data_IF_532936459610
#
_entry.id   IF_532936459610
#
_cell.length_a   1.000
_cell.length_b   1.000
_cell.length_c   1.000
_cell.angle_alpha   90.00
_cell.angle_beta   90.00
_cell.angle_gamma   90.00
#
_symmetry.space_group_name_H-M   'P 1'
#
loop_
_entity.id
_entity.type
_entity.pdbx_description
1 polymer ?
#
# COMPACT_ATOMS: atom_id res chain seq x y z
N UNK A 1 63.14 5.20 28.28
CA UNK A 1 63.17 4.18 27.29
C UNK A 1 62.22 3.07 27.12
N UNK A 2 61.10 2.88 28.11
CA UNK A 2 60.34 2.12 28.01
C UNK A 2 58.70 2.99 28.33
N UNK A 3 58.65 4.04 28.55
CA UNK A 3 58.02 5.04 28.30
C UNK A 3 57.36 5.00 26.57
N UNK A 4 58.62 5.53 25.97
CA UNK A 4 58.25 5.60 24.49
C UNK A 4 58.42 4.31 23.69
N UNK A 5 58.80 3.31 24.07
CA UNK A 5 58.02 2.15 23.51
C UNK A 5 56.48 2.26 23.46
N UNK A 6 55.83 1.59 24.64
CA UNK A 6 54.79 2.16 24.57
C UNK A 6 54.19 2.79 24.36
N UNK A 7 54.56 4.22 23.90
CA UNK A 7 54.08 5.35 23.07
C UNK A 7 54.14 4.59 21.34
N UNK A 8 54.89 3.98 21.33
CA UNK A 8 55.00 3.98 19.94
C UNK A 8 54.39 2.46 19.32
N UNK A 9 54.42 1.40 20.28
CA UNK A 9 53.39 0.12 20.21
C UNK A 9 52.17 0.58 20.08
N UNK A 10 51.69 1.96 21.08
CA UNK A 10 50.32 2.36 20.68
C UNK A 10 49.65 3.02 19.48
N UNK A 11 50.74 3.77 18.87
CA UNK A 11 50.75 4.71 17.98
C UNK A 11 50.47 3.61 16.34
N UNK A 12 51.52 2.28 16.46
CA UNK A 12 51.77 1.50 15.71
C UNK A 12 50.16 0.65 15.50
N UNK A 13 49.59 0.10 16.60
CA UNK A 13 48.05 -0.44 16.70
C UNK A 13 47.15 0.30 16.26
N UNK A 14 47.39 1.52 16.75
CA UNK A 14 45.90 2.66 15.87
C UNK A 14 45.89 2.50 14.07
N UNK A 15 47.63 2.27 14.01
CA UNK A 15 47.47 2.14 12.28
C UNK A 15 46.89 0.94 11.71
N UNK A 16 46.59 -0.44 12.85
CA UNK A 16 45.93 -1.43 12.21
C UNK A 16 44.63 -1.50 12.37
N UNK A 17 44.05 -0.57 12.85
CA UNK A 17 42.64 -0.27 12.22
C UNK A 17 42.22 -0.08 10.82
N UNK A 18 41.81 -0.97 10.37
CA UNK A 18 41.50 -1.10 8.96
C UNK A 18 40.56 -0.77 8.81
N UNK A 19 39.80 0.15 8.00
CA UNK A 19 38.81 1.06 7.47
C UNK A 19 38.03 -0.10 6.73
N UNK A 20 37.06 -0.17 7.20
CA UNK A 20 36.00 -1.32 6.92
C UNK A 20 35.61 0.05 5.56
N UNK A 21 35.09 -0.62 4.55
CA UNK A 21 34.53 0.33 3.45
C UNK A 21 33.00 0.29 3.41
N UNK A 22 32.54 0.93 4.47
CA UNK A 22 30.97 1.98 4.60
C UNK A 22 30.60 2.50 3.34
N UNK A 23 29.68 1.36 2.79
CA UNK A 23 29.17 1.55 1.71
C UNK A 23 27.89 2.19 1.96
N UNK A 24 28.22 3.43 2.56
CA UNK A 24 26.63 4.26 2.41
C UNK A 24 26.03 4.32 1.63
N UNK A 25 24.73 3.95 1.21
CA UNK A 25 23.42 4.19 -0.03
C UNK A 25 23.06 5.49 -0.08
N UNK A 26 24.57 6.31 -0.41
CA UNK A 26 23.96 7.97 -0.76
C UNK A 26 23.05 8.22 -2.20
N UNK A 27 21.91 7.98 -1.70
CA UNK A 27 21.00 9.15 -2.70
C UNK A 27 21.55 10.29 -2.70
N UNK A 28 21.02 10.77 -3.84
CA UNK A 28 20.83 12.40 -3.99
C UNK A 28 20.04 12.65 -3.60
N UNK A 29 19.88 14.07 -2.94
CA UNK A 29 18.79 14.77 -2.86
C UNK A 29 17.32 14.39 -2.96
N UNK A 30 16.20 14.13 -2.67
CA UNK A 30 15.29 13.94 -3.48
C UNK A 30 14.19 15.17 -3.91
N UNK A 31 14.08 14.87 -5.42
CA UNK A 31 13.32 16.33 -6.21
C UNK A 31 12.13 16.24 -5.18
N UNK A 32 11.37 17.54 -5.12
CA UNK A 32 10.17 17.87 -4.80
C UNK A 32 9.17 17.00 -5.47
N UNK A 33 8.46 16.94 -4.31
CA UNK A 33 7.21 16.05 -4.31
C UNK A 33 6.11 16.08 -5.77
N UNK A 34 6.38 17.28 -5.69
CA UNK A 34 5.46 17.81 -7.29
C UNK A 34 6.44 16.81 -8.67
N UNK A 35 7.76 17.41 -8.59
CA UNK A 35 8.71 17.02 -9.56
C UNK A 35 8.81 15.42 -10.11
N UNK A 36 8.67 14.94 -8.94
CA UNK A 36 8.47 13.69 -8.78
C UNK A 36 7.85 12.72 -8.96
N UNK A 37 6.10 13.54 -8.68
CA UNK A 37 4.81 12.61 -9.18
C UNK A 37 4.64 13.01 -10.62
N UNK A 38 5.55 14.10 -11.06
CA UNK A 38 5.47 14.56 -12.44
C UNK A 38 6.22 13.41 -13.77
N UNK A 39 7.24 13.04 -12.44
CA UNK A 39 8.11 11.81 -13.59
C UNK A 39 7.74 10.29 -13.17
N UNK A 40 7.46 10.37 -12.39
CA UNK A 40 7.16 8.65 -11.77
C UNK A 40 6.36 8.26 -12.52
N UNK A 41 6.22 6.54 -12.87
CA UNK A 41 4.86 5.74 -13.78
C UNK A 41 3.66 5.76 -12.89
N UNK A 42 3.57 5.45 -11.53
CA UNK A 42 2.82 5.40 -10.32
C UNK A 42 2.52 6.24 -9.22
N UNK A 43 1.84 6.77 -8.87
CA UNK A 43 1.72 7.10 -6.96
C UNK A 43 0.72 6.42 -6.74
N UNK A 44 0.63 6.20 -5.43
CA UNK A 44 -0.24 5.23 -4.85
C UNK A 44 -0.25 5.42 -3.42
N UNK A 45 -1.29 4.97 -2.73
CA UNK A 45 -1.38 4.82 -1.32
C UNK A 45 -2.12 3.30 -0.91
N UNK A 46 -0.89 2.70 -0.22
CA UNK A 46 -0.70 1.42 0.12
C UNK A 46 -0.47 0.85 1.05
N UNK A 47 -1.43 -0.67 1.71
CA UNK A 47 -0.93 -1.30 3.29
C UNK A 47 -0.40 -2.20 2.65
N UNK A 48 1.00 -2.48 2.92
CA UNK A 48 1.73 -3.95 2.88
C UNK A 48 1.13 -5.08 3.60
N UNK A 49 0.66 -5.85 2.57
CA UNK A 49 0.03 -6.61 2.86
C UNK A 49 0.94 -8.21 2.69
N UNK A 50 1.92 -8.22 2.36
CA UNK A 50 2.92 -8.92 2.06
C UNK A 50 4.41 -8.85 1.89
N UNK A 51 5.18 -9.96 2.03
CA UNK A 51 6.67 -9.87 1.65
C UNK A 51 7.34 -11.35 1.51
N UNK A 52 7.73 -11.22 0.11
CA UNK A 52 8.47 -12.61 -0.33
C UNK A 52 9.90 -12.35 -0.76
N UNK A 53 10.67 -12.93 -0.82
CA UNK A 53 11.83 -13.62 -1.09
C UNK A 53 11.85 -14.15 -2.81
N UNK A 54 12.17 -13.40 -3.41
CA UNK A 54 12.10 -13.76 -4.67
C UNK A 54 14.08 -14.02 -5.98
N UNK A 55 14.25 -14.41 -6.28
CA UNK A 55 15.52 -14.29 -7.13
C UNK A 55 16.19 -12.90 -7.33
N UNK A 56 15.12 -11.82 -8.07
CA UNK A 56 15.34 -10.44 -8.08
C UNK A 56 15.85 -9.48 -7.24
N UNK A 57 15.37 -10.24 -5.45
CA UNK A 57 15.08 -8.90 -4.19
C UNK A 57 14.27 -9.38 -3.41
N UNK A 58 13.41 -8.59 -3.09
CA UNK A 58 12.16 -8.92 -2.18
C UNK A 58 11.30 -8.36 -2.86
N UNK A 59 9.98 -8.68 -2.95
CA UNK A 59 9.19 -8.28 -3.05
C UNK A 59 7.81 -8.07 -2.31
N UNK A 60 7.22 -6.77 -2.65
CA UNK A 60 6.32 -6.12 -1.55
C UNK A 60 5.42 -6.93 -1.77
N UNK A 61 3.83 -6.62 -1.38
CA UNK A 61 2.56 -6.95 -1.68
C UNK A 61 1.55 -5.87 -1.38
N UNK A 62 1.28 -4.39 -2.02
CA UNK A 62 0.39 -3.46 -1.48
C UNK A 62 -0.88 -4.14 -1.88
N UNK A 63 -1.56 -3.78 -0.66
CA UNK A 63 -3.13 -3.32 -0.99
C UNK A 63 -3.77 -1.95 -1.34
N UNK A 64 -4.18 -1.39 -2.26
CA UNK A 64 -3.80 -0.33 -2.87
C UNK A 64 -5.38 0.26 -2.44
N UNK A 65 -5.01 1.43 -2.34
CA UNK A 65 -6.46 2.20 -1.52
C UNK A 65 -6.83 4.01 -1.97
N UNK A 66 -4.95 4.82 -2.61
CA UNK A 66 -5.48 5.86 -3.19
C UNK A 66 -4.34 5.86 -4.48
N UNK A 67 -5.16 6.16 -5.61
CA UNK A 67 -3.90 6.30 -6.73
C UNK A 67 -4.43 7.53 -7.37
N UNK A 68 -3.02 8.38 -7.81
CA UNK A 68 -3.29 9.92 -7.93
C UNK A 68 -2.70 9.78 -9.53
N UNK A 69 -1.66 8.70 -9.53
CA UNK A 69 -1.35 8.80 -10.79
C UNK A 69 -0.79 7.48 -11.13
N UNK A 70 -1.08 7.12 -12.75
CA UNK A 70 -1.20 5.27 -13.53
C UNK A 70 -2.52 5.00 -13.18
N UNK A 71 -2.12 3.60 -13.43
CA UNK A 71 -3.11 2.64 -12.91
C UNK A 71 -2.55 1.51 -12.15
N UNK A 72 -2.29 1.37 -11.28
CA UNK A 72 -2.12 0.58 -10.64
C UNK A 72 -3.68 -0.49 -10.23
N UNK A 73 -3.39 -1.81 -10.39
CA UNK A 73 -4.25 -2.80 -9.73
C UNK A 73 -4.82 -2.68 -8.21
N UNK A 74 -5.95 -2.86 -7.93
CA UNK A 74 -5.90 -2.97 -6.38
C UNK A 74 -4.65 -3.76 -5.52
N UNK A 75 -4.36 -4.60 -6.09
CA UNK A 75 -2.99 -5.06 -5.14
C UNK A 75 -1.60 -5.05 -6.66
N UNK A 76 -0.68 -4.31 -5.69
CA UNK A 76 0.54 -4.05 -6.61
C UNK A 76 1.88 -4.55 -5.97
N UNK A 77 2.24 -5.62 -6.75
CA UNK A 77 3.71 -6.44 -6.17
C UNK A 77 4.67 -5.28 -6.71
N UNK A 78 6.01 -5.11 -6.10
CA UNK A 78 6.84 -4.43 -6.23
C UNK A 78 8.15 -4.77 -5.74
N UNK A 79 9.17 -4.81 -6.35
CA UNK A 79 10.48 -4.98 -5.81
C UNK A 79 10.88 -3.97 -4.74
N UNK A 80 10.99 -4.07 -3.84
CA UNK A 80 12.02 -3.71 -2.50
C UNK A 80 13.07 -3.33 -3.07
N UNK A 81 13.67 -2.09 -2.78
CA UNK A 81 15.01 -2.32 -3.16
C UNK A 81 15.90 -1.59 -1.50
N UNK A 82 17.33 -2.10 -1.92
CA UNK A 82 18.06 -2.28 -0.58
C UNK A 82 18.77 -1.15 -0.23
N UNK A 83 17.59 -0.33 0.35
CA UNK A 83 17.93 1.24 0.50
C UNK A 83 17.06 1.43 2.17
N UNK A 84 17.07 3.05 2.00
CA UNK A 84 16.94 3.38 4.03
C UNK A 84 15.27 3.23 4.01
N UNK A 85 14.40 2.69 3.49
CA UNK A 85 13.67 2.53 3.97
C UNK A 85 12.64 1.02 3.96
N UNK A 86 12.66 0.38 4.93
CA UNK A 86 12.26 -0.82 4.85
C UNK A 86 10.64 -0.80 4.70
N UNK A 87 9.87 -1.69 4.06
CA UNK A 87 8.00 -1.76 4.31
C UNK A 87 7.89 -3.11 5.44
N UNK A 88 7.16 -2.74 6.21
CA UNK A 88 6.38 -3.21 7.56
C UNK A 88 4.76 -3.95 6.63
N UNK A 89 4.84 -4.70 7.33
CA UNK A 89 3.04 -5.67 6.75
C UNK A 89 2.47 -4.79 7.89
N UNK A 90 1.37 -4.33 7.43
CA UNK A 90 0.15 -3.59 7.93
C UNK A 90 0.72 -1.98 8.15
N UNK A 91 1.28 -1.68 7.66
CA UNK A 91 1.82 -0.13 7.51
C UNK A 91 1.21 -0.04 6.23
N UNK A 92 1.12 1.68 6.47
CA UNK A 92 0.49 2.46 4.69
C UNK A 92 1.79 3.49 4.58
N UNK A 93 1.60 3.21 3.35
CA UNK A 93 2.76 4.35 2.50
C UNK A 93 2.04 5.17 1.18
N UNK A 94 2.78 6.31 1.50
CA UNK A 94 2.65 7.33 -0.20
C UNK A 94 4.01 6.64 -1.01
N UNK A 95 3.23 6.27 -1.93
CA UNK A 95 4.32 4.93 -2.82
C UNK A 95 4.66 5.86 -4.11
N UNK A 96 5.85 6.22 -4.51
CA UNK A 96 6.31 6.31 -6.25
C UNK A 96 6.77 5.09 -6.79
N UNK A 97 6.56 4.93 -7.57
CA UNK A 97 7.17 4.04 -8.49
C UNK A 97 7.76 4.02 -10.00
N UNK A 98 8.73 3.51 -9.75
CA UNK A 98 9.26 3.46 -11.23
C UNK A 98 9.31 2.25 -11.63
N UNK A 99 9.58 2.29 -13.18
CA UNK A 99 9.96 1.04 -13.92
C UNK A 99 11.86 1.00 -14.74
N UNK A 100 12.01 -0.21 -14.16
CA UNK A 100 13.35 -0.23 -14.30
C UNK A 100 13.29 -1.65 -15.03
N UNK A 101 14.84 -1.99 -15.66
CA UNK A 101 15.02 -3.33 -16.48
C UNK A 101 14.34 -4.57 -15.45
N UNK A 102 14.83 -4.34 -14.39
CA UNK A 102 14.34 -5.25 -13.36
C UNK A 102 12.79 -5.54 -12.79
N UNK A 103 12.28 -4.64 -13.12
CA UNK A 103 10.44 -4.21 -12.99
C UNK A 103 10.12 -2.79 -12.12
N UNK A 104 9.09 -3.41 -11.75
CA UNK A 104 8.80 -1.95 -11.01
C UNK A 104 8.83 -1.88 -9.67
N UNK A 105 9.42 -1.17 -9.28
CA UNK A 105 9.77 -0.74 -7.72
C UNK A 105 9.52 0.53 -7.08
N UNK A 106 9.43 0.59 -5.81
CA UNK A 106 9.35 1.44 -5.19
C UNK A 106 10.73 2.56 -5.63
N UNK A 107 10.68 3.84 -5.83
CA UNK A 107 11.69 4.76 -5.32
C UNK A 107 11.79 4.90 -3.81
N UNK A 108 12.55 4.41 -3.80
CA UNK A 108 12.84 4.17 -2.18
C UNK A 108 14.25 5.79 -2.12
N UNK A 109 14.92 6.14 -2.69
CA UNK A 109 15.94 7.23 -2.44
C UNK A 109 14.93 8.43 -2.84
N UNK A 110 13.92 8.45 -3.46
CA UNK A 110 12.87 9.29 -3.86
C UNK A 110 11.88 10.06 -2.49
N UNK A 111 10.46 10.36 -2.67
CA UNK A 111 9.69 10.43 -2.15
C UNK A 111 9.09 9.34 -1.79
N UNK A 112 9.11 8.07 -1.60
CA UNK A 112 7.95 7.56 -0.92
C UNK A 112 8.55 7.04 0.79
N UNK A 113 7.66 7.48 1.10
CA UNK A 113 7.25 7.56 2.85
C UNK A 113 6.40 6.87 3.37
N UNK A 114 5.90 6.68 4.84
CA UNK A 114 4.77 6.25 5.86
C UNK A 114 3.80 7.52 5.48
N UNK A 115 2.63 6.85 5.36
CA UNK A 115 1.46 7.48 4.98
C UNK A 115 1.30 9.01 6.27
N UNK A 116 1.66 8.79 7.37
CA UNK A 116 1.39 9.99 7.90
C UNK A 116 2.57 11.06 7.85
N UNK A 117 3.80 10.87 6.81
CA UNK A 117 4.44 12.03 6.13
C UNK A 117 4.16 12.42 4.99
N UNK A 118 3.13 11.21 4.39
CA UNK A 118 3.12 11.85 2.52
C UNK A 118 1.89 12.52 2.48
N UNK A 119 1.16 12.77 4.09
CA UNK A 119 -0.23 12.72 3.36
C UNK A 119 -0.03 14.44 3.02
N UNK A 120 1.06 15.36 3.26
CA UNK A 120 0.80 16.32 3.29
C UNK A 120 1.60 16.80 1.38
N UNK A 121 2.11 15.64 1.26
CA UNK A 121 2.50 15.46 -0.51
C UNK A 121 1.46 15.41 -0.94
N UNK A 122 0.61 14.23 -0.81
CA UNK A 122 -0.81 13.75 -1.23
C UNK A 122 -1.97 14.66 -1.42
N UNK A 123 -2.00 15.66 -0.54
CA UNK A 123 -2.88 17.04 -0.64
C UNK A 123 -2.70 17.57 -1.61
N UNK A 124 -1.45 17.56 -2.84
CA UNK A 124 -0.77 18.43 -3.39
C UNK A 124 -1.36 17.92 -4.81
N UNK A 125 -1.43 16.31 -4.90
CA UNK A 125 -1.27 15.78 -6.08
C UNK A 125 -3.39 16.12 -6.77
N UNK A 126 -3.89 16.93 -6.24
CA UNK A 126 -5.43 16.60 -6.47
C UNK A 126 -6.08 15.33 -6.33
N UNK A 127 -7.40 15.23 -6.95
CA UNK A 127 -8.11 13.85 -7.00
C UNK A 127 -8.04 12.85 -7.21
N UNK A 128 -7.80 11.85 -6.02
CA UNK A 128 -7.26 10.61 -6.46
C UNK A 128 -8.41 9.53 -6.98
N UNK A 129 -8.15 8.44 -7.52
CA UNK A 129 -9.08 7.97 -8.43
C UNK A 129 -9.40 6.95 -7.60
N UNK A 130 -9.20 6.44 -6.29
CA UNK A 130 -9.89 5.48 -5.66
C UNK A 130 -10.78 6.20 -4.16
N UNK A 131 -11.57 7.39 -4.94
CA UNK A 131 -12.97 7.43 -4.38
C UNK A 131 -13.98 6.09 -4.53
N UNK A 132 -13.43 5.26 -4.95
CA UNK A 132 -14.33 4.01 -5.96
C UNK A 132 -14.69 2.68 -5.47
N UNK A 133 -13.60 2.75 -4.24
CA UNK A 133 -13.46 1.19 -3.77
C UNK A 133 -13.83 1.03 -2.11
N UNK A 134 -13.97 1.78 -1.85
CA UNK A 134 -13.76 2.07 -0.27
C UNK A 134 -15.67 2.05 -0.04
N UNK A 135 -16.13 2.16 -1.13
CA UNK A 135 -17.95 1.86 -1.10
C UNK A 135 -18.16 0.38 -0.80
N UNK A 136 -17.38 -0.57 -0.37
CA UNK A 136 -18.09 -1.36 -0.62
C UNK A 136 -19.80 -1.50 -0.06
N UNK A 137 -20.78 -1.41 -0.94
CA UNK A 137 -21.97 -1.27 -0.37
C UNK A 137 -22.21 -1.96 0.62
N UNK A 138 -22.85 -1.93 1.91
CA UNK A 138 -23.48 -2.41 2.68
C UNK A 138 -23.99 -3.61 2.25
N UNK A 139 -23.31 -5.04 2.17
CA UNK A 139 -24.17 -5.89 1.51
C UNK A 139 -25.56 -6.28 2.22
N UNK A 140 -26.38 -6.15 0.98
CA UNK A 140 -28.00 -5.94 0.73
C UNK A 140 -28.44 -7.76 1.89
N UNK A 141 -28.58 -6.74 3.17
CA UNK A 141 -29.29 -8.14 3.97
C UNK A 141 -29.57 -9.04 3.14
N UNK A 142 -28.95 -10.62 3.12
CA UNK A 142 -29.78 -11.25 2.42
C UNK A 142 -31.28 -12.08 2.74
N UNK A 143 -32.06 -11.04 3.44
CA UNK A 143 -33.18 -11.29 3.85
C UNK A 143 -34.38 -10.69 3.13
N UNK A 144 -33.65 -9.57 2.46
CA UNK A 144 -34.54 -8.77 1.51
C UNK A 144 -35.36 -9.44 0.33
N UNK A 145 -34.74 -10.19 -0.40
CA UNK A 145 -35.53 -11.31 -1.19
C UNK A 145 -36.97 -11.94 -0.84
N UNK A 146 -36.05 -12.94 0.57
CA UNK A 146 -37.42 -13.65 1.19
C UNK A 146 -38.61 -13.05 1.95
N UNK A 147 -38.07 -12.37 2.21
CA UNK A 147 -39.20 -10.92 2.77
C UNK A 147 -39.98 -10.70 2.25
N UNK A 148 -39.93 -10.15 0.63
CA UNK A 148 -40.70 -9.82 0.20
C UNK A 148 -41.48 -10.87 -0.80
N UNK A 149 -40.85 -11.94 -0.84
CA UNK A 149 -41.71 -13.25 -1.09
C UNK A 149 -42.95 -13.68 -0.30
N UNK A 150 -42.49 -13.78 1.03
CA UNK A 150 -43.36 -14.15 1.84
C UNK A 150 -44.54 -12.91 2.11
N UNK A 151 -44.48 -11.79 1.86
CA UNK A 151 -45.41 -10.75 2.31
C UNK A 151 -46.94 -10.81 1.01
N UNK A 152 -46.05 -11.32 -0.48
CA UNK A 152 -46.96 -11.58 -1.50
C UNK A 152 -47.41 -12.64 -1.29
N UNK A 153 -47.21 -13.78 -0.75
CA UNK A 153 -47.73 -15.48 -0.96
C UNK A 153 -48.90 -15.00 0.58
N UNK A 154 -48.38 -14.51 1.54
CA UNK A 154 -49.49 -13.74 2.78
C UNK A 154 -50.89 -13.24 1.99
N UNK A 155 -50.50 -12.28 1.16
CA UNK A 155 -51.82 -11.26 0.69
C UNK A 155 -52.28 -12.15 -0.17
N UNK A 156 -51.80 -12.94 -0.93
CA UNK A 156 -52.77 -13.95 -1.96
C UNK A 156 -53.80 -15.31 -1.60
N UNK A 157 -52.83 -15.53 -0.39
CA UNK A 157 -53.77 -16.27 0.84
C UNK A 157 -55.00 -15.77 1.31
N UNK A 158 -54.82 -14.57 1.80
CA UNK A 158 -55.82 -14.16 2.39
C UNK A 158 -56.63 -13.24 1.18
N UNK A 159 -56.41 -13.10 0.10
CA UNK A 159 -57.48 -12.55 -0.52
C UNK A 159 -58.29 -13.77 -1.65
N UNK A 160 -57.60 -15.24 -1.25
CA UNK A 160 -57.74 -16.06 -1.84
C UNK A 160 -58.95 -16.87 -0.84
N UNK A 161 -58.76 -16.87 0.52
CA UNK A 161 -59.80 -17.19 1.41
C UNK A 161 -60.86 -16.01 1.84
N UNK A 162 -60.65 -15.27 1.56
CA UNK A 162 -62.00 -13.93 1.31
C UNK A 162 -62.92 -14.73 0.17
N UNK A 163 -62.24 -14.76 -0.90
CA UNK A 163 -62.90 -14.48 -1.90
C UNK A 163 -63.72 -15.87 -2.05
N UNK A 164 -62.87 -17.36 -1.46
CA UNK A 164 -64.19 -18.33 -1.46
C UNK A 164 -64.74 -18.56 0.12
N UNK A 165 -65.18 -17.61 1.11
CA UNK A 165 -65.95 -17.28 1.84
C UNK A 165 -66.71 -16.42 1.63
N UNK A 166 -66.93 -15.86 0.50
CA UNK A 166 -67.99 -14.72 -0.33
C UNK A 166 -68.81 -15.68 -1.22
N UNK A 167 -68.35 -16.85 -2.08
CA UNK A 167 -68.33 -17.67 -2.53
C UNK A 167 -69.70 -18.78 -2.04
N UNK A 168 -69.63 -19.15 -0.98
CA UNK A 168 -70.51 -19.54 -0.12
C UNK A 168 -71.79 -19.36 0.63
N UNK A 169 -71.59 -17.78 0.19
CA UNK A 169 -73.08 -17.21 1.11
C UNK A 169 -74.13 -16.71 -0.02
N UNK A 170 -73.90 -17.16 -1.45
CA UNK A 170 -75.15 -17.43 -2.45
C UNK A 170 -75.27 -19.10 -2.91
#
# INVERSE_FOLDING_TARGET
MKQTIFAMVSLFLLLLVSTVPAYGLSCAQPSRASEEFDTSESVFRGTVTGKKRTASGTAVTFKVHEVWKGSPARAAELLESDMWLTFEKGKQYLVYVDTDKDGRRANLCGNTKPWELGRTDAATFGASSIALYDEERPGFPGWGIPAVVGATAISAYFAFRFWRGRASRH
#
